data_IF_759655808607
#
_entry.id   IF_759655808607
#
_cell.length_a   1.000
_cell.length_b   1.000
_cell.length_c   1.000
_cell.angle_alpha   90.00
_cell.angle_beta   90.00
_cell.angle_gamma   90.00
#
_symmetry.space_group_name_H-M   'P 1'
#
loop_
_entity.id
_entity.type
_entity.pdbx_description
1 polymer ?
#
# COMPACT_ATOMS: atom_id res chain seq x y z
N UNK A 1 -23.68 -13.19 74.40
CA UNK A 1 -23.83 -11.69 74.35
C UNK A 1 -22.57 -11.04 73.61
N UNK A 2 -21.95 -10.43 73.02
CA UNK A 2 -21.10 -10.27 71.84
C UNK A 2 -19.51 -10.67 72.04
N UNK A 3 -19.06 -11.06 71.09
CA UNK A 3 -17.77 -11.21 70.99
C UNK A 3 -16.79 -10.34 70.72
N UNK A 4 -15.86 -10.20 70.95
CA UNK A 4 -14.15 -10.04 71.09
C UNK A 4 -13.68 -9.82 69.52
N UNK A 5 -13.52 -8.58 69.20
CA UNK A 5 -12.02 -8.08 68.69
C UNK A 5 -10.99 -8.64 67.54
N UNK A 6 -10.75 -7.63 66.54
CA UNK A 6 -9.31 -7.68 65.99
C UNK A 6 -8.93 -8.73 64.72
N UNK A 7 -8.44 -8.02 63.41
CA UNK A 7 -7.94 -8.02 62.77
C UNK A 7 -7.58 -9.06 62.21
N UNK A 8 -6.99 -8.86 60.38
CA UNK A 8 -6.33 -9.03 59.82
C UNK A 8 -6.53 -9.33 58.15
N UNK A 9 -6.01 -8.21 57.29
CA UNK A 9 -5.91 -8.80 55.55
C UNK A 9 -6.56 -9.62 54.74
N UNK A 10 -6.79 -9.18 53.41
CA UNK A 10 -6.55 -9.86 52.24
C UNK A 10 -8.22 -10.55 51.76
N UNK A 11 -8.90 -10.37 50.80
CA UNK A 11 -8.66 -9.78 49.40
C UNK A 11 -9.30 -10.27 48.07
N UNK A 12 -9.37 -9.69 46.92
CA UNK A 12 -10.62 -9.90 45.83
C UNK A 12 -12.01 -9.66 45.76
N UNK A 13 -12.40 -9.41 44.82
CA UNK A 13 -11.87 -8.70 43.49
C UNK A 13 -13.52 -8.30 42.98
N UNK A 14 -13.28 -7.32 42.24
CA UNK A 14 -13.52 -6.84 40.70
C UNK A 14 -14.97 -7.11 40.57
N UNK A 15 -15.43 -5.96 39.99
CA UNK A 15 -16.47 -5.71 39.07
C UNK A 15 -16.45 -4.42 38.54
N UNK A 16 -15.73 -4.24 38.07
CA UNK A 16 -15.59 -2.82 36.97
C UNK A 16 -16.01 -3.48 35.32
N UNK A 17 -16.96 -3.31 34.77
CA UNK A 17 -16.83 -3.52 33.13
C UNK A 17 -16.78 -1.97 32.87
N UNK A 18 -15.54 -1.62 32.45
CA UNK A 18 -15.41 -0.12 31.67
C UNK A 18 -15.49 -0.08 30.28
N UNK A 19 -16.97 -0.01 29.77
CA UNK A 19 -16.42 0.45 28.26
C UNK A 19 -15.72 1.94 28.29
N UNK A 20 -14.14 1.72 27.87
CA UNK A 20 -13.36 2.81 26.98
C UNK A 20 -12.93 2.16 26.23
N UNK A 21 -13.67 2.47 25.22
CA UNK A 21 -14.02 3.31 23.68
C UNK A 21 -12.95 4.50 23.83
N UNK A 22 -11.67 4.68 24.23
CA UNK A 22 -10.89 6.01 24.25
C UNK A 22 -10.38 6.00 23.06
N UNK A 23 -11.00 7.39 21.80
CA UNK A 23 -10.60 7.87 21.08
C UNK A 23 -9.47 8.42 21.69
N UNK A 24 -7.89 8.06 21.63
CA UNK A 24 -6.76 9.10 21.77
C UNK A 24 -6.42 9.43 20.98
N UNK A 25 -6.68 11.29 20.75
CA UNK A 25 -6.46 12.34 19.94
C UNK A 25 -4.80 11.97 20.45
N UNK A 26 -3.80 11.87 18.92
CA UNK A 26 -2.98 11.84 19.20
C UNK A 26 -2.24 13.07 18.94
N UNK A 27 -0.85 13.42 19.33
CA UNK A 27 -0.10 14.73 19.01
C UNK A 27 1.25 14.00 18.63
N UNK A 28 1.32 14.02 17.51
CA UNK A 28 2.40 14.61 16.60
C UNK A 28 2.61 13.92 15.07
N UNK A 29 2.79 14.63 14.10
CA UNK A 29 3.12 14.13 12.98
C UNK A 29 2.10 14.33 11.48
N UNK A 30 0.79 13.43 12.15
CA UNK A 30 0.17 13.15 11.43
C UNK A 30 -1.69 13.11 12.06
N UNK A 31 -1.32 14.86 12.54
CA UNK A 31 -1.84 15.33 13.67
C UNK A 31 -3.51 16.34 13.24
N UNK A 32 -3.41 16.44 11.75
CA UNK A 32 -4.62 17.16 11.16
C UNK A 32 -5.15 16.01 10.06
N UNK A 33 -5.83 15.49 10.64
CA UNK A 33 -7.15 15.27 9.62
C UNK A 33 -7.78 16.38 9.35
N UNK A 34 -9.00 16.24 8.03
CA UNK A 34 -10.06 16.67 7.89
C UNK A 34 -11.09 16.72 8.91
N UNK A 35 -12.09 17.61 8.94
CA UNK A 35 -12.81 17.42 10.25
C UNK A 35 -13.79 16.91 9.76
N UNK A 36 -13.93 15.99 10.81
CA UNK A 36 -15.36 15.06 10.79
C UNK A 36 -14.31 14.00 10.90
N UNK A 37 -13.25 13.48 10.32
CA UNK A 37 -12.77 12.42 10.44
C UNK A 37 -12.44 11.63 11.16
N UNK A 38 -12.79 10.24 11.75
CA UNK A 38 -12.69 9.59 12.92
C UNK A 38 -11.17 8.82 12.59
N UNK A 39 -9.93 8.51 13.47
CA UNK A 39 -9.06 7.87 13.39
C UNK A 39 -9.16 6.72 14.49
N UNK A 40 -9.14 5.59 13.90
CA UNK A 40 -9.16 4.31 14.90
C UNK A 40 -7.56 3.82 14.86
N UNK A 41 -7.29 3.40 16.36
CA UNK A 41 -5.91 2.33 16.25
C UNK A 41 -5.95 1.16 15.65
N UNK A 42 -5.17 0.44 15.11
CA UNK A 42 -5.47 -0.73 15.01
C UNK A 42 -4.18 -1.55 15.81
N UNK A 43 -4.54 -2.57 16.00
CA UNK A 43 -3.58 -3.49 17.27
C UNK A 43 -3.81 -5.11 16.11
N UNK A 44 -2.44 -5.60 15.99
CA UNK A 44 -2.12 -6.80 15.48
C UNK A 44 -3.28 -7.68 15.61
N UNK A 45 -3.99 -8.00 14.83
CA UNK A 45 -5.05 -9.56 15.13
C UNK A 45 -3.93 -11.06 15.73
N UNK A 46 -3.13 -10.97 14.85
CA UNK A 46 -2.18 -12.11 15.14
C UNK A 46 -0.71 -11.41 13.95
N UNK A 47 0.22 -12.39 14.31
CA UNK A 47 1.21 -12.45 13.31
C UNK A 47 1.27 -13.83 12.31
N UNK A 48 1.01 -13.62 11.51
CA UNK A 48 0.53 -14.74 10.64
C UNK A 48 1.37 -15.78 9.70
N UNK A 49 2.99 -15.08 9.96
CA UNK A 49 3.92 -15.20 9.25
C UNK A 49 5.43 -14.76 9.70
N UNK A 50 6.06 -15.34 10.81
CA UNK A 50 7.22 -14.64 11.17
C UNK A 50 8.44 -14.92 9.83
N UNK A 51 9.63 -14.35 9.61
CA UNK A 51 10.75 -14.07 9.22
C UNK A 51 11.67 -14.37 10.02
N UNK A 52 12.61 -14.93 9.74
CA UNK A 52 13.88 -15.05 10.60
C UNK A 52 15.49 -14.38 9.89
N UNK A 53 15.73 -15.11 8.59
CA UNK A 53 16.47 -14.93 7.86
C UNK A 53 15.91 -14.49 5.93
N UNK A 54 14.55 -14.09 6.23
CA UNK A 54 13.99 -13.81 4.80
C UNK A 54 13.85 -12.43 4.46
N UNK A 55 13.62 -11.55 3.46
CA UNK A 55 12.87 -10.41 3.27
C UNK A 55 11.93 -10.39 2.30
N UNK A 56 10.86 -10.38 2.90
CA UNK A 56 9.29 -10.23 1.83
C UNK A 56 9.44 -8.66 2.14
N UNK A 57 8.57 -8.56 0.54
CA UNK A 57 8.82 -7.45 0.01
C UNK A 57 7.37 -6.38 -0.26
N UNK A 58 6.92 -7.76 -0.82
CA UNK A 58 5.08 -7.24 -1.11
C UNK A 58 4.17 -8.82 -0.77
N UNK A 59 2.82 -8.53 -0.78
CA UNK A 59 1.99 -9.89 -0.46
C UNK A 59 0.87 -9.29 -0.93
N UNK A 60 -0.12 -10.67 -1.68
CA UNK A 60 -1.60 -10.68 -1.90
C UNK A 60 -2.22 -11.53 -1.42
N UNK A 61 -3.86 -11.08 -1.27
CA UNK A 61 -4.16 -12.66 -0.61
C UNK A 61 -5.30 -13.00 -2.29
N UNK A 62 -5.57 -14.28 -1.87
CA UNK A 62 -6.73 -14.76 -3.00
C UNK A 62 -7.29 -16.37 -2.21
N UNK A 63 -8.68 -16.15 -2.09
CA UNK A 63 -9.64 -17.44 -1.53
C UNK A 63 -8.29 -17.33 0.24
N UNK A 64 -7.83 -18.89 0.30
CA UNK A 64 -7.09 -19.01 1.83
C UNK A 64 -5.78 -19.34 1.67
N UNK A 65 -5.31 -18.49 0.72
CA UNK A 65 -4.07 -18.49 0.67
C UNK A 65 -3.35 -17.33 0.73
N UNK A 66 -2.10 -16.92 1.68
CA UNK A 66 -1.57 -15.90 1.22
C UNK A 66 -0.01 -16.38 0.48
N UNK A 67 0.29 -14.84 -0.03
CA UNK A 67 0.99 -15.16 -1.45
C UNK A 67 2.45 -13.76 -0.82
N UNK A 68 3.56 -14.36 -0.81
CA UNK A 68 4.36 -13.17 -0.41
C UNK A 68 5.78 -13.29 -1.20
N UNK A 69 5.54 -11.98 -2.11
CA UNK A 69 7.28 -12.03 -2.66
C UNK A 69 8.27 -11.47 -1.91
N UNK A 70 9.56 -12.92 -2.27
CA UNK A 70 10.59 -12.43 -1.29
C UNK A 70 11.88 -11.75 -1.81
N UNK A 71 12.55 -10.94 -2.07
CA UNK A 71 14.15 -10.58 -1.50
C UNK A 71 14.94 -11.47 -1.36
N UNK A 72 15.98 -11.22 -2.42
CA UNK A 72 16.77 -12.38 -1.89
C UNK A 72 16.97 -14.08 -1.75
N UNK A 73 16.20 -14.17 -2.29
CA UNK A 73 15.96 -15.65 -2.34
C UNK A 73 15.72 -16.76 -4.16
N UNK A 74 15.96 -17.62 -4.15
CA UNK A 74 16.45 -18.28 -5.36
C UNK A 74 14.80 -18.54 -5.97
N UNK A 75 13.68 -18.77 -4.67
CA UNK A 75 12.54 -18.91 -5.30
C UNK A 75 11.91 -17.46 -5.28
N UNK A 76 11.10 -16.74 -5.47
CA UNK A 76 10.57 -15.31 -5.63
C UNK A 76 9.12 -15.37 -4.66
N UNK A 77 8.53 -16.24 -5.26
CA UNK A 77 6.85 -16.12 -4.65
C UNK A 77 6.52 -17.27 -3.38
N UNK A 78 6.56 -17.28 -2.03
CA UNK A 78 6.13 -18.02 -1.19
C UNK A 78 4.40 -18.19 -0.80
N UNK A 79 3.96 -18.98 -0.77
CA UNK A 79 2.53 -19.66 -0.50
C UNK A 79 2.29 -20.15 0.64
N UNK A 80 1.59 -19.40 1.61
CA UNK A 80 1.10 -19.71 2.90
C UNK A 80 -0.33 -20.09 2.77
N UNK A 81 -0.56 -20.77 3.78
CA UNK A 81 -2.18 -20.85 4.29
C UNK A 81 -2.37 -19.42 5.24
N UNK A 82 -3.05 -18.72 5.09
CA UNK A 82 -3.11 -17.26 5.40
C UNK A 82 -3.74 -17.24 6.62
N UNK A 83 -4.58 -18.54 7.23
CA UNK A 83 -5.07 -19.15 8.73
C UNK A 83 -3.76 -19.33 9.65
N UNK A 84 -3.44 -20.45 9.20
CA UNK A 84 -2.18 -20.89 10.16
C UNK A 84 -0.77 -20.35 9.76
N UNK A 85 -0.92 -19.85 8.75
CA UNK A 85 0.64 -19.65 8.65
C UNK A 85 1.86 -20.53 7.80
N UNK A 86 0.95 -22.06 7.65
CA UNK A 86 1.93 -23.14 7.10
C UNK A 86 2.17 -22.84 5.73
N UNK A 87 3.65 -23.11 5.52
CA UNK A 87 4.31 -22.76 3.87
C UNK A 87 3.17 -23.78 2.93
N UNK A 88 2.69 -23.96 2.11
CA UNK A 88 2.06 -24.20 1.10
C UNK A 88 3.11 -25.16 -0.37
N UNK A 89 3.16 -24.35 -0.81
CA UNK A 89 4.56 -24.32 -1.59
C UNK A 89 5.13 -22.99 -1.74
N UNK A 90 6.40 -23.19 -3.23
CA UNK A 90 7.08 -21.75 -3.53
C UNK A 90 7.24 -22.20 -5.12
N UNK A 91 7.39 -21.01 -5.75
CA UNK A 91 6.73 -20.60 -6.77
C UNK A 91 7.87 -19.53 -7.79
N UNK A 92 8.20 -19.63 -8.84
CA UNK A 92 8.80 -18.39 -9.74
C UNK A 92 10.57 -18.50 -9.34
N UNK A 93 11.50 -18.86 -10.14
CA UNK A 93 12.61 -19.64 -10.16
C UNK A 93 13.10 -18.03 -10.89
N UNK A 94 14.39 -17.73 -10.03
CA UNK A 94 15.37 -16.51 -10.25
C UNK A 94 15.92 -16.79 -11.66
N UNK A 95 15.30 -16.10 -12.66
CA UNK A 95 17.03 -16.06 -13.28
C UNK A 95 16.06 -14.77 -14.89
N UNK A 96 16.27 -15.96 -16.01
CA UNK A 96 16.46 -14.68 -17.28
C UNK A 96 15.45 -16.05 -18.48
N UNK A 97 14.77 -16.98 -18.05
CA UNK A 97 14.12 -17.95 -18.87
C UNK A 97 12.93 -17.49 -18.95
N UNK A 98 12.52 -17.97 -20.15
CA UNK A 98 10.94 -18.03 -20.57
C UNK A 98 10.08 -17.72 -19.71
N UNK A 99 10.50 -17.92 -18.50
CA UNK A 99 9.41 -18.57 -17.17
C UNK A 99 9.99 -17.76 -15.86
N UNK A 100 11.41 -17.60 -16.01
CA UNK A 100 12.08 -16.92 -15.02
C UNK A 100 11.30 -16.02 -14.57
N UNK A 101 11.69 -15.15 -13.41
CA UNK A 101 11.05 -14.22 -12.70
C UNK A 101 12.11 -13.18 -12.23
N UNK A 102 12.55 -12.37 -12.31
CA UNK A 102 13.24 -11.32 -11.82
C UNK A 102 13.28 -10.59 -10.48
N UNK A 103 12.60 -9.50 -10.39
CA UNK A 103 11.59 -8.53 -9.86
C UNK A 103 10.43 -7.92 -9.98
N UNK A 104 9.17 -9.23 -9.00
CA UNK A 104 8.02 -8.86 -9.94
C UNK A 104 7.13 -7.77 -8.27
N UNK A 105 5.77 -7.90 -8.94
CA UNK A 105 5.36 -6.68 -8.03
C UNK A 105 3.35 -7.35 -8.40
N UNK A 106 3.12 -7.00 -7.15
CA UNK A 106 1.45 -7.70 -7.18
C UNK A 106 0.81 -6.40 -7.77
N UNK A 107 -0.48 -6.77 -8.60
CA UNK A 107 -1.35 -5.70 -9.39
C UNK A 107 -1.93 -5.24 -8.10
N UNK A 108 -2.47 -4.08 -7.89
CA UNK A 108 -2.82 -3.13 -6.91
C UNK A 108 -4.52 -3.49 -7.00
N UNK A 109 -5.26 -3.87 -8.13
CA UNK A 109 -6.06 -3.79 -8.67
C UNK A 109 -6.49 -5.11 -9.21
N UNK A 110 -6.35 -6.53 -8.61
CA UNK A 110 -6.25 -7.73 -9.43
C UNK A 110 -8.16 -8.02 -9.60
N UNK A 111 -8.53 -7.25 -8.99
CA UNK A 111 -10.19 -7.58 -8.67
C UNK A 111 -10.69 -7.17 -10.71
N UNK A 112 -10.25 -5.85 -11.02
CA UNK A 112 -9.99 -5.23 -12.44
C UNK A 112 -10.12 -6.20 -13.90
N UNK A 113 -8.84 -7.49 -13.64
CA UNK A 113 -8.80 -8.39 -14.52
C UNK A 113 -9.88 -9.71 -14.50
N UNK A 114 -10.31 -9.26 -15.93
CA UNK A 114 -11.62 -10.46 -15.69
C UNK A 114 -10.67 -12.14 -16.22
N UNK A 115 -10.12 -12.69 -15.78
CA UNK A 115 -9.09 -14.02 -15.88
C UNK A 115 -10.48 -15.06 -15.04
N UNK A 116 -10.25 -16.11 -16.04
CA UNK A 116 -11.05 -17.30 -15.96
C UNK A 116 -10.74 -18.39 -14.78
N UNK A 117 -9.54 -17.99 -14.76
CA UNK A 117 -8.39 -18.54 -13.79
C UNK A 117 -8.75 -17.48 -12.75
N UNK A 118 -8.70 -17.77 -11.44
CA UNK A 118 -9.43 -16.84 -10.22
C UNK A 118 -7.94 -16.70 -9.43
N UNK A 119 -6.44 -16.34 -10.65
CA UNK A 119 -6.00 -16.22 -9.90
C UNK A 119 -5.17 -14.81 -9.85
N UNK A 120 -4.16 -14.78 -8.83
CA UNK A 120 -3.45 -13.41 -8.86
C UNK A 120 -2.58 -13.25 -9.73
N UNK A 121 -2.65 -11.72 -10.83
CA UNK A 121 -1.80 -11.33 -11.11
C UNK A 121 -0.78 -10.39 -10.98
N UNK A 122 0.64 -10.42 -11.18
CA UNK A 122 1.89 -9.63 -10.86
C UNK A 122 2.45 -8.73 -11.79
N UNK A 123 3.24 -8.38 -11.58
CA UNK A 123 4.29 -8.17 -13.42
C UNK A 123 5.58 -7.94 -12.78
N UNK A 124 6.57 -8.30 -14.08
CA UNK A 124 7.94 -7.94 -13.19
C UNK A 124 8.60 -7.42 -14.64
N UNK A 125 8.97 -5.73 -14.34
CA UNK A 125 9.48 -5.14 -15.39
C UNK A 125 10.79 -5.26 -16.50
N UNK A 126 11.31 -6.44 -15.57
CA UNK A 126 12.97 -6.61 -16.38
C UNK A 126 12.35 -7.82 -17.24
N UNK A 127 11.76 -8.44 -16.95
CA UNK A 127 10.88 -9.81 -18.06
C UNK A 127 10.02 -8.53 -19.20
N UNK A 128 9.54 -7.42 -18.63
CA UNK A 128 8.43 -7.14 -19.63
C UNK A 128 7.19 -8.02 -19.64
N UNK A 129 7.08 -8.50 -18.71
CA UNK A 129 5.53 -9.74 -18.54
C UNK A 129 4.74 -9.61 -17.48
N UNK A 130 3.61 -9.59 -17.74
CA UNK A 130 2.50 -9.95 -16.46
C UNK A 130 2.00 -11.39 -16.60
N UNK A 131 2.60 -11.82 -15.36
CA UNK A 131 2.27 -13.41 -14.95
C UNK A 131 0.65 -13.75 -14.21
N UNK A 132 0.21 -14.60 -14.16
CA UNK A 132 -0.93 -15.37 -13.66
C UNK A 132 -0.28 -15.99 -12.67
N UNK A 133 -1.05 -16.69 -11.46
CA UNK A 133 -1.03 -17.88 -10.42
C UNK A 133 -1.97 -18.41 -10.43
N UNK A 134 -2.11 -19.47 -11.23
CA UNK A 134 -3.70 -20.08 -11.16
C UNK A 134 -4.01 -21.31 -10.25
N UNK A 135 -5.30 -21.57 -9.81
CA UNK A 135 -5.64 -21.87 -8.45
C UNK A 135 -4.63 -23.33 -8.16
N UNK A 136 -4.19 -23.89 -9.09
CA UNK A 136 -3.17 -24.86 -9.12
C UNK A 136 -1.55 -24.50 -8.36
N UNK A 137 -1.54 -23.42 -8.33
CA UNK A 137 -0.23 -23.00 -8.07
C UNK A 137 0.27 -22.96 -9.03
N UNK A 138 0.23 -22.89 -10.18
CA UNK A 138 1.06 -22.30 -11.44
C UNK A 138 1.26 -20.84 -11.83
N UNK A 139 2.87 -20.92 -11.57
CA UNK A 139 3.05 -19.51 -12.34
C UNK A 139 3.42 -19.74 -14.00
N UNK A 140 2.39 -18.69 -14.75
CA UNK A 140 2.83 -18.47 -16.05
C UNK A 140 2.50 -17.49 -16.53
N UNK A 141 3.50 -16.39 -17.51
CA UNK A 141 3.59 -15.32 -18.59
C UNK A 141 2.02 -15.51 -19.16
N UNK A 142 1.04 -14.55 -19.25
CA UNK A 142 0.17 -14.01 -19.90
C UNK A 142 -0.45 -12.96 -20.55
N UNK A 143 0.65 -12.07 -20.21
CA UNK A 143 0.69 -11.01 -21.19
C UNK A 143 1.68 -10.19 -21.21
N UNK A 144 2.43 -9.79 -22.12
CA UNK A 144 3.83 -8.91 -22.50
C UNK A 144 3.05 -7.14 -22.11
N UNK A 145 4.18 -6.57 -21.73
CA UNK A 145 3.68 -5.00 -21.32
C UNK A 145 3.44 -4.24 -22.73
N UNK A 146 2.64 -3.30 -22.66
CA UNK A 146 2.43 -2.57 -23.83
C UNK A 146 3.46 -1.21 -23.76
N UNK A 147 3.97 -1.25 -25.01
CA UNK A 147 4.99 0.15 -24.65
C UNK A 147 4.95 1.52 -24.58
N UNK A 148 3.51 1.82 -24.60
CA UNK A 148 3.41 2.42 -24.37
C UNK A 148 3.03 3.76 -22.74
N UNK A 149 2.63 2.13 -21.75
CA UNK A 149 3.53 2.55 -20.72
C UNK A 149 4.59 2.24 -19.90
N UNK A 150 5.46 1.55 -20.71
CA UNK A 150 6.96 0.45 -20.63
C UNK A 150 7.81 1.54 -20.60
N UNK A 151 8.85 1.66 -19.48
CA UNK A 151 8.85 1.25 -17.98
C UNK A 151 8.00 1.84 -17.37
N UNK A 152 6.76 1.59 -16.25
CA UNK A 152 6.24 2.04 -15.37
C UNK A 152 6.87 1.94 -14.34
N UNK A 153 6.93 2.49 -13.21
CA UNK A 153 6.64 2.64 -11.52
C UNK A 153 5.97 2.01 -10.90
N UNK A 154 5.11 2.69 -10.97
CA UNK A 154 3.54 2.15 -10.68
C UNK A 154 2.32 1.65 -11.49
N UNK A 155 1.76 0.49 -11.79
CA UNK A 155 0.92 0.35 -12.76
C UNK A 155 -0.76 0.00 -12.40
N UNK A 156 -1.74 -0.09 -12.89
CA UNK A 156 -2.67 -0.28 -12.97
C UNK A 156 -3.13 -0.74 -14.33
N UNK A 157 -3.69 -2.25 -13.93
CA UNK A 157 -4.17 -2.92 -15.77
C UNK A 157 -5.24 -3.46 -15.25
N UNK A 158 -6.12 -3.35 -16.48
CA UNK A 158 -7.68 -3.69 -16.17
C UNK A 158 -7.71 -4.62 -17.93
N UNK A 159 -9.23 -4.87 -18.12
CA UNK A 159 -9.36 -5.44 -19.23
C UNK A 159 -8.96 -4.70 -20.62
N UNK A 160 -9.13 -3.35 -20.51
CA UNK A 160 -9.45 -2.37 -21.71
C UNK A 160 -8.41 -1.58 -21.41
N UNK A 161 -7.68 -1.04 -20.00
CA UNK A 161 -6.87 -0.04 -19.88
C UNK A 161 -5.64 -0.62 -19.11
N UNK A 162 -4.24 0.07 -19.50
CA UNK A 162 -3.14 0.15 -19.03
C UNK A 162 -2.55 1.52 -18.09
N UNK A 163 -2.38 1.77 -17.08
CA UNK A 163 -1.96 2.74 -16.50
C UNK A 163 -0.75 2.98 -15.72
N UNK A 164 0.08 4.02 -16.04
CA UNK A 164 1.53 4.02 -15.89
C UNK A 164 2.09 4.97 -15.85
N UNK A 165 2.77 5.41 -14.75
CA UNK A 165 4.03 6.27 -14.34
C UNK A 165 4.96 5.83 -15.05
N UNK A 166 5.51 6.50 -17.01
CA UNK A 166 6.86 6.21 -17.13
C UNK A 166 8.16 6.37 -16.61
N UNK A 167 9.03 5.63 -16.13
CA UNK A 167 10.38 5.80 -15.41
C UNK A 167 11.36 6.28 -16.54
N UNK A 168 11.05 7.47 -16.95
CA UNK A 168 12.13 8.58 -18.04
C UNK A 168 12.02 9.73 -17.31
N UNK A 169 13.71 9.93 -17.21
CA UNK A 169 13.93 11.37 -16.91
C UNK A 169 13.42 12.46 -17.13
N UNK A 170 12.86 13.55 -17.22
CA UNK A 170 11.85 14.26 -17.51
C UNK A 170 10.75 13.67 -19.10
N UNK A 171 9.95 13.10 -18.97
CA UNK A 171 8.98 12.59 -19.42
C UNK A 171 8.17 13.65 -19.13
N UNK A 172 7.77 14.19 -20.63
CA UNK A 172 6.44 15.95 -20.47
C UNK A 172 5.32 15.36 -19.61
N UNK A 173 5.36 14.14 -18.49
CA UNK A 173 3.79 13.83 -17.86
C UNK A 173 3.97 12.93 -17.36
N UNK A 174 2.91 13.09 -15.80
CA UNK A 174 3.23 12.43 -14.77
C UNK A 174 2.95 11.38 -14.89
N UNK A 175 1.56 10.79 -15.76
CA UNK A 175 1.34 9.28 -16.15
C UNK A 175 0.35 9.37 -16.85
N UNK A 176 0.29 8.18 -18.15
CA UNK A 176 -0.89 7.87 -19.34
C UNK A 176 -1.41 6.74 -19.27
N UNK A 177 -2.38 7.27 -19.89
CA UNK A 177 -3.98 5.93 -19.68
C UNK A 177 -3.81 5.44 -21.52
N UNK A 178 -3.30 4.33 -21.46
CA UNK A 178 -3.56 3.29 -22.16
C UNK A 178 -4.91 2.85 -22.96
N UNK A 179 -5.26 2.71 -23.97
CA UNK A 179 -6.37 1.87 -23.81
C UNK A 179 -5.97 1.00 -24.76
N UNK A 180 -6.14 -0.17 -24.57
CA UNK A 180 -5.48 -1.40 -25.52
C UNK A 180 -6.47 -2.04 -26.43
N UNK A 181 -8.02 -1.70 -26.67
CA UNK A 181 -8.85 -1.88 -27.57
C UNK A 181 -8.66 -0.98 -28.42
N UNK A 182 -8.91 0.40 -28.60
CA UNK A 182 -8.65 1.75 -29.34
C UNK A 182 -7.73 2.02 -29.69
N UNK A 183 -6.65 1.81 -28.74
CA UNK A 183 -4.90 2.62 -29.39
C UNK A 183 -4.90 3.51 -28.75
N UNK A 184 -5.89 3.99 -28.20
CA UNK A 184 -5.90 5.82 -27.74
C UNK A 184 -4.98 6.06 -26.80
N UNK A 185 -4.14 6.65 -26.44
CA UNK A 185 -3.55 6.90 -25.47
C UNK A 185 -3.56 8.55 -25.55
N UNK A 186 -3.57 8.72 -23.89
CA UNK A 186 -4.25 9.58 -22.85
C UNK A 186 -2.96 9.91 -22.05
N UNK A 187 -2.19 11.48 -22.09
CA UNK A 187 -1.15 11.65 -21.41
C UNK A 187 -1.96 12.66 -20.11
N UNK A 188 -1.13 12.48 -18.83
CA UNK A 188 -1.46 13.42 -18.11
C UNK A 188 -0.51 14.50 -17.69
N UNK A 189 -0.73 16.04 -17.60
CA UNK A 189 0.46 16.55 -17.41
C UNK A 189 0.75 16.78 -15.41
N UNK A 190 1.99 16.86 -15.47
CA UNK A 190 2.17 17.13 -13.96
C UNK A 190 1.03 17.81 -13.14
N UNK A 191 0.52 17.57 -11.80
CA UNK A 191 0.04 17.92 -11.14
C UNK A 191 0.36 17.65 -9.49
N UNK A 192 0.60 18.31 -8.41
CA UNK A 192 -0.20 20.09 -8.67
C UNK A 192 1.08 20.78 -9.68
N UNK A 193 0.38 21.66 -10.03
CA UNK A 193 1.42 22.77 -10.42
C UNK A 193 2.13 23.86 -9.57
N UNK A 194 3.06 23.86 -9.13
CA UNK A 194 4.28 24.80 -8.59
C UNK A 194 5.35 25.44 -9.05
N UNK A 195 5.11 26.44 -8.79
CA UNK A 195 5.81 28.03 -9.04
C UNK A 195 7.37 27.08 -9.59
N UNK A 196 8.32 26.50 -9.13
CA UNK A 196 9.46 25.96 -8.95
C UNK A 196 9.72 24.91 -9.63
N UNK A 197 8.83 24.27 -10.34
CA UNK A 197 8.29 23.14 -10.80
C UNK A 197 9.82 22.48 -12.26
N UNK A 198 9.96 23.25 -12.89
CA UNK A 198 10.67 23.73 -13.73
C UNK A 198 12.43 23.27 -13.41
N UNK A 199 12.69 23.46 -11.90
CA UNK A 199 13.66 23.92 -11.60
C UNK A 199 14.28 22.35 -10.70
N UNK A 200 13.60 21.58 -10.99
CA UNK A 200 13.45 19.79 -10.23
C UNK A 200 14.44 19.29 -11.53
N UNK A 201 15.23 18.72 -11.06
CA UNK A 201 15.90 17.94 -11.46
C UNK A 201 15.57 16.45 -12.25
N UNK A 202 15.07 16.17 -11.47
CA UNK A 202 13.59 14.52 -12.21
C UNK A 202 12.63 15.17 -11.66
N UNK A 203 11.55 15.17 -12.43
CA UNK A 203 9.96 15.56 -11.89
C UNK A 203 9.57 14.18 -11.87
N UNK A 204 9.75 13.42 -12.62
CA UNK A 204 8.84 12.13 -12.94
C UNK A 204 9.77 11.39 -11.47
N UNK A 205 10.75 11.77 -10.70
CA UNK A 205 11.02 11.13 -9.59
C UNK A 205 10.48 12.15 -8.46
N UNK A 206 10.33 13.03 -8.53
CA UNK A 206 9.57 14.17 -7.45
C UNK A 206 8.09 14.03 -7.70
N UNK A 207 7.18 13.45 -8.66
CA UNK A 207 5.85 13.55 -8.35
C UNK A 207 5.95 11.85 -8.58
N UNK A 208 6.63 11.15 -8.42
CA UNK A 208 6.60 9.64 -8.36
C UNK A 208 5.03 9.38 -7.39
N UNK A 209 4.32 8.24 -7.95
CA UNK A 209 2.81 7.73 -7.43
C UNK A 209 2.47 6.53 -7.38
N UNK A 210 1.21 5.84 -6.67
CA UNK A 210 1.52 4.86 -6.99
C UNK A 210 -0.30 4.91 -7.38
N UNK A 211 -0.73 4.26 -8.40
CA UNK A 211 -1.85 3.90 -8.97
C UNK A 211 -2.77 3.08 -9.16
N UNK A 212 -4.04 2.92 -8.97
CA UNK A 212 -5.19 2.08 -8.95
C UNK A 212 -5.87 2.93 -9.79
N UNK A 213 -7.53 1.43 -10.56
CA UNK A 213 -8.15 1.69 -10.75
C UNK A 213 -9.67 1.24 -11.26
N UNK A 214 -10.21 1.87 -11.52
CA UNK A 214 -12.22 1.44 -11.21
C UNK A 214 -12.60 1.45 -12.79
N UNK A 215 -12.81 0.71 -13.52
CA UNK A 215 -13.18 0.59 -14.30
C UNK A 215 -14.81 0.89 -14.84
N UNK A 216 -15.46 0.20 -14.29
CA UNK A 216 -16.87 0.43 -13.56
C UNK A 216 -17.38 1.45 -13.06
N UNK A 217 -16.53 2.26 -12.41
CA UNK A 217 -16.75 3.78 -12.01
C UNK A 217 -16.61 4.63 -12.54
N UNK A 218 -15.54 4.22 -14.03
CA UNK A 218 -14.64 6.09 -14.30
C UNK A 218 -13.49 6.19 -13.70
N UNK A 219 -13.13 5.83 -12.45
CA UNK A 219 -12.46 6.22 -11.52
C UNK A 219 -10.78 5.53 -12.00
N UNK A 220 -9.42 6.49 -11.81
CA UNK A 220 -8.42 6.31 -11.51
C UNK A 220 -7.82 7.21 -10.51
N UNK A 221 -6.97 6.41 -9.23
CA UNK A 221 -6.78 7.04 -7.90
C UNK A 221 -5.27 7.02 -8.00
N UNK A 222 -5.07 7.91 -8.06
CA UNK A 222 -3.25 8.28 -7.40
C UNK A 222 -3.03 9.00 -6.64
N UNK A 223 -1.78 7.74 -5.33
CA UNK A 223 -1.49 9.21 -4.16
C UNK A 223 0.10 9.09 -4.54
N UNK A 224 0.70 10.53 -4.46
CA UNK A 224 1.37 10.95 -4.48
C UNK A 224 2.64 10.14 -3.60
N UNK A 225 3.83 10.00 -3.32
CA UNK A 225 5.03 9.46 -3.02
C UNK A 225 5.35 10.31 -1.65
N UNK A 226 5.72 11.70 -2.40
CA UNK A 226 6.14 12.85 -1.64
C UNK A 226 5.34 13.81 -1.53
N UNK A 227 4.03 14.03 -1.59
CA UNK A 227 3.20 14.98 -1.45
C UNK A 227 1.96 13.95 -0.78
N UNK A 228 1.30 15.12 0.41
CA UNK A 228 -0.34 14.54 0.98
C UNK A 228 -0.95 14.70 0.32
N UNK A 229 -1.17 14.38 -0.73
CA UNK A 229 -1.90 14.99 -2.03
C UNK A 229 -2.24 13.36 -2.65
N UNK A 230 -3.76 12.93 -2.61
CA UNK A 230 -4.53 12.18 -3.37
C UNK A 230 -5.69 12.52 -4.61
N UNK A 231 -4.89 12.26 -5.69
CA UNK A 231 -5.59 12.86 -6.82
C UNK A 231 -6.89 11.81 -7.55
N UNK A 232 -7.88 11.93 -8.29
CA UNK A 232 -9.16 11.39 -8.64
C UNK A 232 -9.47 11.75 -9.98
N UNK A 233 -8.84 10.92 -10.82
CA UNK A 233 -9.06 11.26 -12.31
C UNK A 233 -9.67 10.65 -12.81
N UNK A 234 -10.60 10.44 -14.41
CA UNK A 234 -11.15 9.63 -14.72
C UNK A 234 -10.49 9.13 -16.47
N UNK A 235 -10.73 8.22 -16.82
CA UNK A 235 -9.67 7.42 -18.42
C UNK A 235 -9.79 8.85 -19.10
N UNK A 236 -10.11 10.07 -19.23
CA UNK A 236 -9.68 10.68 -20.32
C UNK A 236 -8.91 11.52 -19.78
N UNK A 237 -8.22 11.84 -18.22
CA UNK A 237 -7.02 12.35 -17.80
C UNK A 237 -7.48 13.46 -17.15
N UNK A 238 -8.83 13.16 -17.04
CA UNK A 238 -9.53 14.84 -16.38
C UNK A 238 -9.33 14.79 -14.94
N UNK A 239 -9.01 15.43 -14.18
CA UNK A 239 -8.72 15.93 -12.74
C UNK A 239 -10.34 15.91 -12.59
N UNK A 240 -10.98 14.75 -11.35
CA UNK A 240 -12.06 15.10 -10.82
C UNK A 240 -12.39 16.17 -9.81
N UNK A 241 -11.13 15.17 -8.76
CA UNK A 241 -10.95 15.40 -7.06
C UNK A 241 -9.52 15.57 -6.85
N UNK A 242 -9.20 16.36 -5.64
CA UNK A 242 -8.02 16.02 -4.97
C UNK A 242 -8.81 15.95 -3.40
N UNK A 243 -7.67 15.50 -2.67
CA UNK A 243 -8.16 15.14 -1.29
C UNK A 243 -6.24 15.38 -1.04
N UNK A 244 -6.43 16.00 0.38
CA UNK A 244 -5.74 15.96 1.08
C UNK A 244 -5.73 15.89 2.43
N UNK A 245 -5.33 14.66 3.41
CA UNK A 245 -5.66 14.56 4.69
C UNK A 245 -4.97 15.81 5.77
N UNK A 246 -3.95 16.45 5.66
CA UNK A 246 -3.13 17.47 5.85
C UNK A 246 -4.52 19.13 5.92
N UNK A 247 -5.03 19.31 7.23
CA UNK A 247 -5.74 20.74 6.86
C UNK A 247 -4.59 21.68 7.11
N UNK A 248 -5.07 22.58 6.06
CA UNK A 248 -4.55 23.51 4.94
C UNK A 248 -3.18 23.33 4.32
N UNK A 249 -3.10 22.51 3.99
CA UNK A 249 -2.30 22.12 3.04
C UNK A 249 -2.07 22.87 1.83
N UNK A 250 -0.60 23.36 1.62
CA UNK A 250 0.27 23.91 0.84
C UNK A 250 1.32 22.94 0.42
N UNK A 251 1.01 22.83 -1.21
CA UNK A 251 2.27 22.35 -2.42
C UNK A 251 3.14 23.16 -2.78
N UNK A 252 3.44 24.33 -2.74
CA UNK A 252 4.44 24.73 -2.72
C UNK A 252 5.42 24.62 -1.48
N UNK A 253 4.79 24.96 0.12
CA UNK A 253 5.21 24.45 0.94
C UNK A 253 5.88 23.27 1.39
N UNK A 254 4.87 22.16 1.10
CA UNK A 254 5.14 20.51 0.56
C UNK A 254 6.95 20.61 -0.07
N UNK A 255 6.70 21.66 -1.46
CA UNK A 255 7.99 20.97 -2.14
C UNK A 255 9.20 21.50 -1.44
N UNK A 256 8.93 23.30 -0.83
CA UNK A 256 10.13 23.47 -0.06
C UNK A 256 10.81 22.59 0.73
N UNK A 257 10.07 21.86 1.76
CA UNK A 257 10.39 20.78 2.33
C UNK A 257 11.26 19.91 2.20
N UNK A 258 10.82 18.95 0.60
CA UNK A 258 11.22 18.30 -0.28
C UNK A 258 12.95 18.36 -0.73
N UNK A 259 13.00 19.90 -1.15
CA UNK A 259 14.07 20.18 -0.96
C UNK A 259 14.88 20.63 -0.24
N UNK A 260 14.29 20.91 0.68
CA UNK A 260 15.84 21.19 2.14
C UNK A 260 15.46 19.79 3.30
N UNK A 261 15.18 18.68 2.48
CA UNK A 261 15.07 17.55 3.41
C UNK A 261 14.46 17.52 4.86
N UNK A 262 13.31 18.49 4.84
CA UNK A 262 12.81 18.83 6.07
C UNK A 262 11.97 17.31 5.53
N UNK A 263 11.38 16.98 6.84
CA UNK A 263 10.07 15.69 6.75
C UNK A 263 9.39 16.07 6.20
N UNK A 264 8.41 15.17 5.43
CA UNK A 264 7.18 14.96 4.78
C UNK A 264 6.60 13.78 4.70
N UNK A 265 5.00 14.06 4.35
CA UNK A 265 3.92 12.88 4.00
C UNK A 265 3.71 12.42 2.38
N UNK A 266 3.54 11.27 2.24
CA UNK A 266 3.28 10.75 1.01
C UNK A 266 2.51 9.31 1.13
N UNK A 267 2.26 8.73 0.33
CA UNK A 267 1.57 7.59 -0.09
C UNK A 267 2.97 6.36 -0.76
N UNK A 268 3.24 5.68 -0.07
CA UNK A 268 4.46 4.87 -0.65
C UNK A 268 3.77 3.57 -1.24
N UNK A 269 2.26 3.19 -0.57
CA UNK A 269 1.74 1.95 -1.02
C UNK A 269 -0.19 2.02 -1.29
N UNK A 270 -0.65 1.63 -2.07
CA UNK A 270 -2.22 1.61 -2.42
C UNK A 270 -2.51 -0.17 -2.74
N UNK A 271 -3.49 -0.46 -2.66
CA UNK A 271 -4.53 -1.46 -3.13
C UNK A 271 -6.04 -0.81 -3.09
N UNK A 272 -6.92 -1.58 -3.88
CA UNK A 272 -7.83 -1.49 -4.16
C UNK A 272 -8.57 -2.75 -3.81
N UNK A 273 -9.83 -2.66 -3.97
CA UNK A 273 -11.01 -3.06 -4.37
C UNK A 273 -12.17 -2.73 -5.04
N UNK A 274 -13.18 -3.24 -5.55
CA UNK A 274 -14.17 -2.62 -6.55
C UNK A 274 -14.92 -1.81 -5.42
N UNK A 275 -14.94 -1.74 -4.41
CA UNK A 275 -15.27 -0.81 -3.53
C UNK A 275 -14.84 0.48 -2.89
N UNK A 276 -13.41 -0.03 -2.57
CA UNK A 276 -12.77 1.23 -1.53
C UNK A 276 -10.93 1.21 -2.52
N UNK A 277 -10.51 2.40 -1.94
CA UNK A 277 -9.06 2.11 -1.90
C UNK A 277 -8.77 2.50 -0.82
N UNK A 278 -7.45 1.92 0.02
CA UNK A 278 -6.48 1.81 0.68
C UNK A 278 -5.28 2.32 0.38
N UNK A 279 -4.91 3.44 1.20
CA UNK A 279 -3.83 4.04 1.00
C UNK A 279 -2.69 3.92 2.37
N UNK A 280 -1.74 3.28 2.57
CA UNK A 280 -0.57 3.83 3.09
C UNK A 280 -0.17 4.66 3.14
N UNK A 281 -0.24 6.08 4.33
CA UNK A 281 -0.22 7.12 4.55
C UNK A 281 1.28 7.10 5.30
N UNK A 282 2.41 7.20 5.24
CA UNK A 282 3.46 7.43 6.14
C UNK A 282 4.00 9.06 6.42
N UNK A 283 4.32 9.27 7.33
CA UNK A 283 5.02 9.91 7.89
C UNK A 283 6.91 10.24 7.69
N UNK A 284 7.32 10.65 7.03
CA UNK A 284 8.78 10.06 7.24
C UNK A 284 9.60 11.19 7.20
N UNK A 285 10.91 10.62 8.07
CA UNK A 285 12.15 11.41 8.37
C UNK A 285 12.77 12.27 6.70
N UNK A 286 13.22 13.39 6.91
CA UNK A 286 13.46 13.79 5.17
C UNK A 286 15.14 13.32 4.83
N UNK A 287 15.80 13.89 6.26
CA UNK A 287 17.28 13.33 6.21
C UNK A 287 17.43 12.21 6.16
N UNK A 288 16.62 11.11 6.89
CA UNK A 288 17.20 9.69 6.85
C UNK A 288 16.24 8.82 5.94
N UNK A 289 15.02 9.46 5.45
CA UNK A 289 14.06 8.35 4.94
C UNK A 289 13.48 7.47 5.54
N UNK A 290 13.71 7.20 6.89
CA UNK A 290 12.97 6.24 7.73
C UNK A 290 11.49 6.37 7.96
N UNK A 291 10.73 5.82 7.98
CA UNK A 291 8.93 5.74 8.33
C UNK A 291 9.17 6.31 9.68
N UNK A 292 8.26 7.47 10.06
CA UNK A 292 8.22 8.17 11.71
C UNK A 292 7.38 7.79 12.20
N UNK A 293 5.85 7.15 11.53
CA UNK A 293 4.57 7.16 11.98
C UNK A 293 3.75 6.63 10.32
N UNK A 294 3.31 5.47 10.42
CA UNK A 294 2.16 5.19 9.37
C UNK A 294 0.48 5.39 9.58
N UNK A 295 -0.14 5.82 8.87
CA UNK A 295 -1.69 5.26 8.68
C UNK A 295 -1.67 4.32 7.74
N UNK A 296 -3.39 3.94 7.27
CA UNK A 296 -3.73 3.37 6.32
C UNK A 296 -5.15 4.56 6.13
N UNK A 297 -5.53 4.86 5.32
CA UNK A 297 -6.73 5.56 4.56
C UNK A 297 -7.63 4.89 3.86
N UNK A 298 -8.80 4.56 4.52
CA UNK A 298 -10.26 3.70 3.54
C UNK A 298 -11.04 5.07 3.03
N UNK A 299 -10.79 4.81 1.28
CA UNK A 299 -11.72 6.05 0.89
C UNK A 299 -12.54 5.09 -0.12
N UNK A 300 -13.43 5.70 -0.19
CA UNK A 300 -14.35 5.13 -1.84
C UNK A 300 -13.91 5.91 -2.89
N UNK A 301 -13.86 5.36 -3.91
CA UNK A 301 -13.78 5.97 -5.61
C UNK A 301 -14.40 7.44 -5.60
N UNK A 302 -14.65 7.85 -5.26
CA UNK A 302 -15.03 9.41 -5.16
C UNK A 302 -14.07 10.21 -4.85
N UNK A 303 -13.64 9.37 -3.74
CA UNK A 303 -12.55 10.55 -2.77
C UNK A 303 -13.24 10.65 -1.39
N UNK A 304 -14.00 10.10 -0.80
CA UNK A 304 -14.70 10.30 0.49
C UNK A 304 -14.04 9.42 1.10
N UNK A 305 -13.18 10.09 2.25
CA UNK A 305 -12.71 9.32 3.51
C UNK A 305 -13.73 8.34 3.99
N UNK A 306 -13.31 7.00 4.16
CA UNK A 306 -14.53 6.27 5.14
C UNK A 306 -14.04 5.93 6.82
N UNK A 307 -12.45 6.66 6.61
CA UNK A 307 -12.22 5.13 7.56
C UNK A 307 -10.81 5.91 7.73
N UNK A 308 -9.38 6.57 9.17
CA UNK A 308 -8.22 6.83 9.13
C UNK A 308 -7.92 5.54 10.16
N UNK A 309 -6.53 4.75 10.03
CA UNK A 309 -6.62 3.67 10.78
C UNK A 309 -4.90 4.13 11.12
N UNK A 310 -4.50 4.25 12.68
CA UNK A 310 -3.16 4.15 12.76
C UNK A 310 -2.57 2.90 13.20
N UNK A 311 -1.00 2.79 13.07
CA UNK A 311 -0.87 1.89 13.33
C UNK A 311 0.58 2.30 13.90
N UNK A 312 1.25 1.85 15.11
CA UNK A 312 2.64 1.86 15.70
C UNK A 312 3.24 0.90 15.31
N UNK A 313 3.19 -0.42 14.34
CA UNK A 313 3.79 -1.17 14.13
C UNK A 313 5.15 -0.42 12.68
N UNK A 314 6.25 -0.77 12.88
CA UNK A 314 7.06 -0.47 11.64
C UNK A 314 7.12 -1.15 10.28
N UNK A 315 5.83 -0.80 9.10
CA UNK A 315 5.61 -1.35 8.05
C UNK A 315 6.85 -0.83 7.34
N UNK A 316 6.81 -1.98 6.73
CA UNK A 316 8.02 -1.93 5.50
C UNK A 316 6.72 -2.71 4.22
N UNK A 317 6.96 -2.04 2.78
CA UNK A 317 6.81 -3.25 1.33
C UNK A 317 5.60 -2.82 0.90
N UNK A 318 4.87 -3.94 0.55
CA UNK A 318 3.03 -3.95 0.61
C UNK A 318 2.50 -4.01 1.23
N UNK A 319 1.00 -4.14 0.76
CA UNK A 319 -0.01 -4.33 1.73
C UNK A 319 -0.81 -4.71 0.71
N UNK A 320 -2.10 -6.09 1.61
CA UNK A 320 -3.08 -6.04 0.67
C UNK A 320 -4.47 -5.92 1.68
N UNK A 321 -5.82 -5.95 1.05
CA UNK A 321 -6.89 -5.83 1.91
C UNK A 321 -7.84 -7.00 1.82
N UNK A 322 -8.08 -8.06 2.54
CA UNK A 322 -8.92 -9.14 1.97
C UNK A 322 -10.37 -9.21 3.21
N UNK A 323 -11.66 -9.20 2.86
CA UNK A 323 -12.53 -9.27 3.83
C UNK A 323 -12.41 -8.60 4.96
N UNK A 324 -12.08 -7.00 5.31
CA UNK A 324 -12.04 -5.96 6.12
C UNK A 324 -10.83 -6.83 6.59
N UNK A 325 -10.04 -7.09 6.41
CA UNK A 325 -8.42 -8.09 7.28
C UNK A 325 -8.00 -7.09 6.31
N UNK A 326 -6.68 -6.34 6.72
CA UNK A 326 -5.74 -5.38 6.69
C UNK A 326 -4.56 -6.71 6.75
N UNK A 327 -3.96 -6.76 5.45
CA UNK A 327 -2.39 -7.45 5.81
C UNK A 327 -1.03 -6.77 5.03
N UNK A 328 -0.41 -6.77 6.25
CA UNK A 328 1.16 -6.24 5.90
C UNK A 328 2.36 -6.29 6.30
N UNK A 329 3.43 -5.92 5.53
CA UNK A 329 4.76 -6.29 6.08
C UNK A 329 5.16 -5.52 7.50
N UNK A 330 5.82 -6.48 8.66
CA UNK A 330 6.28 -4.94 9.90
C UNK A 330 7.77 -5.57 9.95
N UNK A 331 8.37 -4.78 10.38
CA UNK A 331 9.94 -4.88 10.45
C UNK A 331 10.18 -4.27 12.16
N UNK A 332 10.88 -5.61 12.54
CA UNK A 332 11.24 -5.65 14.18
C UNK A 332 13.03 -5.51 14.01
N UNK A 333 13.35 -4.63 14.77
CA UNK A 333 14.93 -4.77 14.88
C UNK A 333 15.15 -4.90 16.31
N UNK A 334 15.83 -6.16 16.63
CA UNK A 334 16.87 -6.12 17.93
C UNK A 334 17.36 -5.37 18.78
N UNK A 335 17.55 -3.91 19.23
CA UNK A 335 18.44 -3.29 19.40
C UNK A 335 19.18 -3.31 20.27
N UNK A 336 19.34 -4.90 20.66
CA UNK A 336 20.47 -5.84 21.23
C UNK A 336 21.45 -6.27 20.75
N UNK A 337 20.79 -6.77 19.75
CA UNK A 337 21.87 -8.22 18.18
C UNK A 337 21.47 -7.28 17.13
N UNK A 338 21.16 -6.38 16.79
CA UNK A 338 21.10 -5.16 15.37
C UNK A 338 20.26 -6.52 14.72
N UNK A 339 19.60 -7.49 15.00
CA UNK A 339 18.92 -8.90 13.79
C UNK A 339 17.66 -8.34 13.71
N UNK A 340 17.26 -8.15 12.32
CA UNK A 340 16.10 -7.63 11.76
C UNK A 340 15.49 -8.90 11.77
N UNK A 341 14.06 -8.62 12.09
CA UNK A 341 13.01 -9.76 11.62
C UNK A 341 12.06 -9.25 11.34
N UNK A 342 11.20 -10.12 9.94
CA UNK A 342 10.22 -9.68 9.37
C UNK A 342 8.82 -10.38 9.59
N UNK A 343 7.31 -9.85 9.68
CA UNK A 343 6.02 -10.71 10.02
C UNK A 343 5.42 -10.22 9.10
N UNK A 344 4.38 -11.05 8.46
CA UNK A 344 3.79 -10.61 8.04
C UNK A 344 2.25 -10.24 9.18
N UNK A 345 1.57 -8.92 9.76
CA UNK A 345 0.78 -8.78 10.29
C UNK A 345 -0.85 -8.94 9.65
N UNK A 346 -1.57 -9.28 10.26
CA UNK A 346 -3.10 -8.86 10.11
C UNK A 346 -3.80 -7.70 10.88
N UNK A 347 -4.81 -7.44 10.75
CA UNK A 347 -5.72 -6.39 11.75
C UNK A 347 -7.05 -6.72 11.13
N UNK A 348 -7.82 -6.24 11.65
CA UNK A 348 -9.24 -6.09 11.78
C UNK A 348 -9.64 -4.33 11.17
N UNK A 349 -10.44 -4.70 10.51
CA UNK A 349 -10.58 -2.85 9.89
C UNK A 349 -12.44 -2.92 10.63
N UNK A 350 -12.39 -1.99 11.05
CA UNK A 350 -14.02 -1.43 11.43
C UNK A 350 -14.57 -1.08 10.10
N UNK A 351 -15.49 -1.38 10.08
CA UNK A 351 -16.56 -1.55 8.99
C UNK A 351 -16.80 -0.37 8.84
#
# INVERSE_FOLDING_TARGET
MKKIIFLIALSFWVLGCKDNTSSKIYTDGLTTLPKGVTCFQLVPKQAVVKFVDKYPIDLDVSDSLLYVIMAKSDTIIYIYDKNSGVIKTKLGQVGYGPEDIISPEFLRNNYELKNKSRGLSFYDLNSRKIFEINNYCHVSPYLDFVDEVYPSRSISISNNFWIGQRMAKNHPTMFQIYNSITGKLVQVDYYPKVKDMDKLFDKNYMYGLNIVSNTKKNRILAGMFFFDLIQIYDFNGKLIKEVSMTQGYDQEKALANLFNRNDYIGYPAIYSTNEYCYLRRDFIDGETRNVKKSQFVKMDWNGNIKAVYAIEERLLGGFCVDNNILYCISQEINQGTEDEYYKILSFELES
#
